data_IF_720491899344
#
_entry.id   IF_720491899344
#
_cell.length_a   1.000
_cell.length_b   1.000
_cell.length_c   1.000
_cell.angle_alpha   90.00
_cell.angle_beta   90.00
_cell.angle_gamma   90.00
#
_symmetry.space_group_name_H-M   'P 1'
#
loop_
_entity.id
_entity.type
_entity.pdbx_description
1 polymer ?
#
# COMPACT_ATOMS: atom_id res chain seq x y z
N UNK A 1 -4.30 10.82 -3.63
CA UNK A 1 -3.66 9.78 -2.85
C UNK A 1 -2.09 9.44 -3.73
N UNK A 2 -2.53 9.10 -4.78
CA UNK A 2 -1.45 8.06 -5.03
C UNK A 2 -0.63 9.17 -6.34
N UNK A 3 -0.65 10.80 -6.13
CA UNK A 3 0.24 11.69 -6.53
C UNK A 3 1.72 11.87 -6.16
N UNK A 4 2.33 11.55 -6.89
CA UNK A 4 4.03 11.25 -7.30
C UNK A 4 4.30 10.01 -7.18
N UNK A 5 3.68 9.12 -7.11
CA UNK A 5 3.54 7.58 -7.54
C UNK A 5 3.27 7.19 -8.88
N UNK A 6 3.06 7.89 -9.92
CA UNK A 6 2.76 7.73 -11.11
C UNK A 6 3.35 6.42 -11.82
N UNK A 7 4.73 6.51 -11.75
CA UNK A 7 5.61 5.87 -12.23
C UNK A 7 5.31 4.12 -12.39
N UNK A 8 5.00 4.14 -11.08
CA UNK A 8 4.74 2.93 -10.06
C UNK A 8 3.69 2.78 -10.27
N UNK A 9 2.36 3.41 -10.08
CA UNK A 9 1.28 2.89 -10.79
C UNK A 9 1.24 2.58 -12.12
N UNK A 10 1.95 3.04 -13.24
CA UNK A 10 1.77 2.62 -15.00
C UNK A 10 2.15 1.69 -14.80
N UNK A 11 3.56 1.11 -14.30
CA UNK A 11 4.02 -0.24 -14.25
C UNK A 11 3.28 -0.96 -13.35
N UNK A 12 2.58 -1.05 -12.48
CA UNK A 12 1.62 -2.07 -12.44
C UNK A 12 0.79 -2.31 -13.00
N UNK A 13 -0.06 -1.61 -13.88
CA UNK A 13 -1.28 -1.36 -14.30
C UNK A 13 -0.73 -2.48 -15.77
N UNK A 14 0.64 -2.24 -16.08
CA UNK A 14 1.14 -2.82 -17.14
C UNK A 14 1.66 -4.57 -16.66
N UNK A 15 2.24 -4.43 -15.74
CA UNK A 15 2.71 -5.81 -15.24
C UNK A 15 1.97 -6.38 -14.01
N UNK A 16 0.59 -6.18 -13.74
CA UNK A 16 -0.16 -7.01 -13.10
C UNK A 16 0.44 -6.80 -11.50
N UNK A 17 1.37 -5.88 -11.16
CA UNK A 17 2.25 -6.42 -9.87
C UNK A 17 1.20 -5.41 -8.78
N UNK A 18 1.29 -5.19 -7.81
CA UNK A 18 0.73 -4.75 -6.65
C UNK A 18 1.08 -2.97 -7.03
N UNK A 19 -0.33 -2.84 -6.85
CA UNK A 19 -0.19 -1.17 -6.65
C UNK A 19 0.48 0.07 -5.95
N UNK A 20 0.64 0.93 -6.27
CA UNK A 20 1.17 1.78 -4.69
C UNK A 20 -0.02 2.17 -3.89
N UNK A 21 0.56 1.86 -2.43
CA UNK A 21 -0.24 2.14 -1.87
C UNK A 21 -0.73 4.16 -1.61
N UNK A 22 0.23 5.02 -1.78
CA UNK A 22 0.01 6.21 -1.37
C UNK A 22 1.50 6.85 -2.02
N UNK A 23 1.62 8.17 -2.30
CA UNK A 23 2.17 9.04 -2.72
C UNK A 23 2.96 10.33 -2.10
N UNK A 24 3.04 11.41 -2.56
CA UNK A 24 3.80 12.41 -2.13
C UNK A 24 3.02 13.29 -0.71
N UNK A 25 1.89 12.97 -1.11
CA UNK A 25 1.34 13.65 -0.02
C UNK A 25 1.28 12.91 1.46
N UNK A 26 1.84 11.77 1.21
CA UNK A 26 1.78 10.63 2.72
C UNK A 26 3.18 11.00 3.61
N UNK A 27 4.17 12.71 3.14
CA UNK A 27 4.75 12.89 3.32
C UNK A 27 4.35 14.09 3.94
N UNK A 28 3.32 14.48 3.92
CA UNK A 28 2.77 15.30 5.31
C UNK A 28 3.10 15.60 6.52
N UNK A 29 3.41 17.02 7.25
CA UNK A 29 3.34 16.29 8.46
C UNK A 29 2.59 16.01 9.51
N UNK A 30 0.99 16.55 9.40
CA UNK A 30 0.50 15.65 10.15
C UNK A 30 -0.01 14.38 9.75
N UNK A 31 -0.06 13.74 8.41
CA UNK A 31 0.15 11.92 8.53
C UNK A 31 1.50 11.95 8.74
N UNK A 32 2.32 12.68 9.07
CA UNK A 32 3.57 11.48 9.33
C UNK A 32 3.50 11.17 11.07
N UNK A 33 3.13 12.47 11.06
CA UNK A 33 2.87 12.66 12.99
C UNK A 33 1.66 11.62 13.63
N UNK A 34 0.77 11.25 13.01
CA UNK A 34 -0.28 10.52 12.79
C UNK A 34 -0.07 8.67 13.38
N UNK A 35 -1.05 8.46 14.17
CA UNK A 35 -0.60 6.70 14.14
C UNK A 35 -1.12 6.27 13.00
N UNK A 36 -0.03 4.65 13.06
CA UNK A 36 -0.27 4.19 11.73
C UNK A 36 -1.34 3.86 11.06
N UNK A 37 -2.51 3.31 12.18
CA UNK A 37 -3.92 3.09 11.66
C UNK A 37 -4.50 4.34 11.12
N UNK A 38 -4.60 5.37 11.49
CA UNK A 38 -4.74 6.20 10.95
C UNK A 38 -4.70 7.58 9.93
N UNK A 39 -2.98 6.73 9.77
CA UNK A 39 -2.89 7.33 8.61
C UNK A 39 -3.42 7.84 7.25
N UNK A 40 -3.37 6.23 6.50
CA UNK A 40 -4.17 6.38 5.63
C UNK A 40 -5.82 6.87 5.50
N UNK A 41 -6.43 6.94 6.34
CA UNK A 41 -7.50 8.25 6.34
C UNK A 41 -7.12 9.51 6.51
N UNK A 42 -6.40 9.90 7.10
CA UNK A 42 -5.86 11.49 7.16
C UNK A 42 -5.01 11.52 5.54
N UNK A 43 -4.60 10.84 5.08
CA UNK A 43 -4.01 11.04 3.83
C UNK A 43 -5.25 11.25 2.43
N UNK A 44 -6.15 10.51 2.80
CA UNK A 44 -7.34 10.60 1.89
C UNK A 44 -7.77 11.69 1.87
N UNK A 45 -8.09 12.06 3.26
CA UNK A 45 -9.44 13.74 3.39
C UNK A 45 -7.94 14.72 2.95
N UNK A 46 -6.55 14.56 2.88
CA UNK A 46 -5.69 15.83 2.60
C UNK A 46 -6.24 15.77 0.85
N UNK A 47 -5.62 14.71 0.31
CA UNK A 47 -5.83 13.98 -1.27
C UNK A 47 -6.96 14.90 -1.83
N UNK A 48 -8.49 14.83 -1.15
CA UNK A 48 -9.29 15.31 -1.25
C UNK A 48 -9.85 16.43 -1.15
N UNK A 49 -9.14 17.32 -0.45
CA UNK A 49 -9.60 18.95 -0.26
C UNK A 49 -8.57 19.48 -0.92
N UNK A 50 -7.09 18.74 -1.28
CA UNK A 50 -5.95 19.42 -1.90
C UNK A 50 -6.98 19.22 -3.29
N UNK A 51 -7.10 18.04 -3.89
CA UNK A 51 -8.06 18.08 -5.20
C UNK A 51 -9.52 19.16 -5.32
N UNK A 52 -10.23 19.46 -4.43
CA UNK A 52 -10.92 20.34 -4.26
C UNK A 52 -10.26 21.92 -5.09
N UNK A 53 -9.13 22.38 -3.70
CA UNK A 53 -8.50 23.39 -3.74
C UNK A 53 -7.82 23.66 -4.85
N UNK A 54 -6.80 22.88 -5.64
CA UNK A 54 -6.53 22.63 -7.06
C UNK A 54 -7.54 22.80 -8.29
N UNK A 55 -8.88 22.49 -8.36
CA UNK A 55 -9.93 23.32 -9.10
C UNK A 55 -10.37 24.60 -8.61
N UNK A 56 -10.47 24.98 -7.75
CA UNK A 56 -10.61 26.69 -7.14
C UNK A 56 -9.51 27.68 -7.71
N UNK A 57 -8.51 26.97 -7.72
CA UNK A 57 -7.09 27.93 -7.66
C UNK A 57 -7.39 28.24 -9.47
N UNK A 58 -7.55 26.73 -10.67
CA UNK A 58 -7.22 27.04 -11.76
C UNK A 58 -8.94 27.79 -11.86
N UNK A 59 -10.03 28.28 -11.17
CA UNK A 59 -11.16 29.09 -11.70
C UNK A 59 -10.90 30.38 -11.10
N UNK A 60 -9.60 30.72 -10.51
CA UNK A 60 -9.65 32.08 -9.79
C UNK A 60 -10.53 32.85 -8.91
N UNK A 61 -11.10 31.68 -8.40
CA UNK A 61 -11.62 32.11 -7.00
C UNK A 61 -11.55 32.38 -5.77
N UNK A 62 -9.85 32.87 -5.57
CA UNK A 62 -9.34 33.58 -3.95
C UNK A 62 -9.00 32.45 -3.59
N UNK A 63 -8.31 32.85 -2.16
CA UNK A 63 -8.14 32.16 -1.52
C UNK A 63 -9.31 31.66 -0.24
N UNK A 64 -9.51 30.13 0.09
CA UNK A 64 -10.65 29.73 0.49
C UNK A 64 -10.12 29.13 1.87
N UNK A 65 -10.17 30.02 2.85
CA UNK A 65 -9.58 29.08 4.41
C UNK A 65 -10.88 28.25 5.03
N UNK A 66 -12.13 27.88 4.11
CA UNK A 66 -13.54 27.55 4.77
C UNK A 66 -12.72 25.89 4.25
N UNK A 67 -12.12 25.61 3.45
CA UNK A 67 -11.37 24.65 2.92
C UNK A 67 -10.09 23.66 3.96
N UNK A 68 -9.39 24.65 4.52
CA UNK A 68 -8.65 24.25 5.64
C UNK A 68 -9.57 24.06 6.97
N UNK A 69 -10.92 24.75 7.19
CA UNK A 69 -11.76 24.80 8.36
C UNK A 69 -12.12 22.88 8.36
N UNK A 70 -12.79 23.01 6.97
CA UNK A 70 -13.22 21.31 6.86
C UNK A 70 -12.20 20.38 6.72
N UNK A 71 -10.77 20.75 6.38
CA UNK A 71 -9.99 19.98 6.35
C UNK A 71 -9.81 19.07 8.06
N UNK A 72 -9.34 20.22 8.82
CA UNK A 72 -9.05 19.69 10.28
C UNK A 72 -10.51 19.31 11.36
N UNK A 73 -11.68 19.83 10.86
CA UNK A 73 -12.82 19.42 11.65
C UNK A 73 -12.41 17.60 11.39
N UNK A 74 -12.19 17.50 9.88
CA UNK A 74 -12.10 15.93 9.16
C UNK A 74 -11.07 15.23 9.51
N UNK A 75 -9.90 15.87 9.99
CA UNK A 75 -8.78 15.24 10.88
C UNK A 75 -9.20 14.88 12.53
N UNK A 76 -10.02 15.65 12.87
CA UNK A 76 -10.36 15.15 14.31
C UNK A 76 -10.98 14.40 14.51
N UNK A 77 -12.41 14.21 13.35
CA UNK A 77 -13.06 13.34 13.35
C UNK A 77 -12.39 11.97 13.25
N UNK A 78 -11.58 12.11 12.75
CA UNK A 78 -10.50 10.23 12.55
C UNK A 78 -9.82 9.94 13.29
N UNK A 79 -9.06 11.37 14.05
CA UNK A 79 -8.30 10.96 15.64
C UNK A 79 -9.38 10.78 16.10
N UNK A 80 -10.34 11.02 16.81
CA UNK A 80 -11.52 10.74 17.80
C UNK A 80 -12.20 9.34 17.64
N UNK A 81 -12.63 8.70 16.27
CA UNK A 81 -13.68 7.78 16.05
C UNK A 81 -12.11 6.58 15.91
N UNK A 82 -11.32 6.75 15.39
CA UNK A 82 -10.45 5.56 15.30
C UNK A 82 -9.02 5.97 16.80
N UNK A 83 -9.40 6.64 17.60
CA UNK A 83 -8.51 6.50 19.51
C UNK A 83 -7.71 4.82 18.91
N UNK A 84 -8.62 3.63 18.70
CA UNK A 84 -7.85 2.36 19.27
C UNK A 84 -7.57 1.48 17.71
N UNK A 85 -6.55 1.01 17.96
CA UNK A 85 -6.28 0.49 16.41
C UNK A 85 -6.78 -0.83 16.42
N UNK A 86 -7.37 -1.03 14.93
CA UNK A 86 -7.90 -1.85 14.91
C UNK A 86 -7.39 -3.59 15.04
N UNK A 87 -7.73 -4.27 15.61
CA UNK A 87 -7.35 -5.74 16.16
C UNK A 87 -7.41 -6.29 14.42
N UNK A 88 -6.14 -6.84 14.14
CA UNK A 88 -6.18 -7.26 12.76
C UNK A 88 -7.64 -8.68 13.18
N UNK A 89 -7.89 -9.24 12.07
CA UNK A 89 -8.64 -10.74 12.62
C UNK A 89 -7.23 -11.39 12.65
N UNK A 90 -7.32 -12.84 13.45
CA UNK A 90 -6.21 -14.00 13.27
C UNK A 90 -6.68 -14.57 11.78
N UNK A 91 -5.63 -14.74 10.65
CA UNK A 91 -5.90 -15.63 9.69
C UNK A 91 -6.73 -16.67 9.91
N UNK A 92 -7.85 -17.07 10.04
CA UNK A 92 -8.62 -17.72 10.42
C UNK A 92 -7.86 -19.22 9.64
N UNK A 93 -7.09 -20.33 10.14
CA UNK A 93 -6.95 -21.27 9.60
C UNK A 93 -7.47 -21.62 7.91
N UNK A 94 -7.26 -21.45 6.94
CA UNK A 94 -7.89 -21.80 5.79
C UNK A 94 -7.40 -23.98 5.92
N UNK A 95 -8.99 -24.06 6.25
CA UNK A 95 -8.52 -26.05 6.18
C UNK A 95 -8.24 -26.12 4.95
N UNK A 96 -6.76 -26.72 5.05
CA UNK A 96 -6.43 -27.07 3.37
C UNK A 96 -7.22 -28.45 3.20
N UNK A 97 -7.82 -28.41 1.92
CA UNK A 97 -8.73 -29.25 1.11
C UNK A 97 -7.10 -30.02 1.02
N UNK A 98 -7.36 -31.12 1.24
CA UNK A 98 -5.87 -31.94 1.75
C UNK A 98 -4.74 -32.46 0.41
N UNK A 99 -5.10 -31.57 -0.88
CA UNK A 99 -4.03 -32.09 -2.30
C UNK A 99 -3.29 -31.01 -2.38
N UNK A 100 -3.69 -29.88 -1.90
CA UNK A 100 -2.46 -29.16 -2.54
C UNK A 100 -0.87 -29.16 -1.46
N UNK A 101 -0.88 -29.31 -0.59
CA UNK A 101 0.38 -29.55 0.00
C UNK A 101 1.66 -30.74 -0.35
N UNK A 102 1.13 -31.85 -0.48
CA UNK A 102 1.73 -33.10 -1.18
C UNK A 102 2.63 -32.77 -3.00
N UNK A 103 1.97 -31.47 -3.48
CA UNK A 103 2.63 -30.78 -4.76
C UNK A 103 3.50 -29.66 -4.56
N UNK A 104 3.60 -29.11 -3.33
CA UNK A 104 4.56 -27.88 -3.39
C UNK A 104 5.65 -28.97 -2.74
N UNK A 105 5.91 -29.74 -1.78
CA UNK A 105 7.15 -30.32 -1.33
C UNK A 105 7.63 -31.33 -2.24
N UNK A 106 7.36 -32.08 -2.99
CA UNK A 106 7.36 -32.71 -4.34
C UNK A 106 8.40 -31.47 -5.40
N UNK A 107 7.92 -30.60 -5.50
CA UNK A 107 8.13 -29.86 -6.44
C UNK A 107 9.53 -28.91 -6.06
N UNK A 108 9.67 -28.37 -4.22
CA UNK A 108 10.78 -28.06 -4.41
C UNK A 108 11.93 -28.81 -3.87
N UNK A 109 11.70 -30.32 -3.49
CA UNK A 109 12.79 -31.62 -3.97
C UNK A 109 13.34 -31.05 -5.24
N UNK A 110 12.50 -31.89 -6.56
CA UNK A 110 12.90 -31.81 -7.49
C UNK A 110 13.82 -30.56 -8.00
N UNK A 111 13.79 -29.13 -7.42
CA UNK A 111 14.14 -28.36 -7.40
C UNK A 111 15.78 -27.98 -6.85
N UNK A 112 15.40 -28.38 -6.02
CA UNK A 112 17.38 -28.49 -5.10
C UNK A 112 18.25 -29.58 -5.70
N UNK A 113 17.46 -30.57 -6.11
CA UNK A 113 17.94 -32.17 -6.64
C UNK A 113 18.22 -31.70 -8.17
N UNK A 114 17.59 -31.03 -8.76
CA UNK A 114 18.44 -30.23 -10.31
C UNK A 114 19.41 -29.51 -9.95
N UNK A 115 19.39 -28.67 -8.73
CA UNK A 115 20.38 -27.48 -8.37
C UNK A 115 21.83 -28.26 -8.20
N UNK A 116 21.69 -29.23 -7.26
CA UNK A 116 22.81 -29.70 -6.69
C UNK A 116 23.50 -30.57 -8.49
N UNK A 117 22.73 -31.24 -9.15
CA UNK A 117 22.92 -32.28 -10.34
C UNK A 117 23.85 -30.86 -11.50
N UNK A 118 23.22 -30.29 -11.69
CA UNK A 118 23.99 -28.73 -12.24
C UNK A 118 25.18 -28.82 -11.85
N UNK A 119 25.20 -28.61 -10.45
CA UNK A 119 26.86 -28.31 -9.80
C UNK A 119 27.85 -29.25 -9.79
N UNK A 120 27.29 -30.81 -9.64
CA UNK A 120 27.92 -31.77 -9.72
C UNK A 120 28.57 -32.03 -11.51
N UNK A 121 27.72 -31.64 -12.49
CA UNK A 121 28.25 -32.05 -14.16
C UNK A 121 29.30 -31.18 -14.12
N UNK A 122 29.38 -29.77 -13.48
CA UNK A 122 30.53 -28.62 -14.20
C UNK A 122 31.72 -28.58 -13.04
N UNK A 123 31.73 -29.92 -12.48
CA UNK A 123 32.79 -29.62 -11.46
C UNK A 123 33.38 -31.01 -12.22
N UNK A 124 33.13 -31.82 -13.08
CA UNK A 124 33.70 -33.13 -13.50
C UNK A 124 34.13 -32.68 -15.12
N UNK A 125 34.12 -31.70 -15.11
CA UNK A 125 34.40 -31.20 -16.59
C UNK A 125 35.56 -29.72 -16.68
N UNK A 126 36.34 -29.85 -15.73
CA UNK A 126 37.78 -29.16 -15.33
C UNK A 126 39.13 -30.06 -15.56
#
# INVERSE_FOLDING_TARGET
>A
QVLGAEKALFRALKTGSNPPKHGILFQHAVVHAAPRWQRGKIARAIAAKAAIAARVDVHGAGLNTTLLEKLNIRVKEIEEKNSKPVKKPQPQEYQQRGNFRKSKESKQKRRGDRFKNRKRNNFERR
#
